data_IF_805497071728
#
_entry.id   IF_805497071728
#
_cell.length_a   1.000
_cell.length_b   1.000
_cell.length_c   1.000
_cell.angle_alpha   90.00
_cell.angle_beta   90.00
_cell.angle_gamma   90.00
#
_symmetry.space_group_name_H-M   'P 1'
#
loop_
_entity.id
_entity.type
_entity.pdbx_description
1 polymer ?
#
# COMPACT_ATOMS: atom_id res chain seq x y z
N UNK A 1 -5.29 -35.08 19.57
CA UNK A 1 -6.00 -34.67 18.01
C UNK A 1 -5.32 -33.33 17.60
N UNK A 2 -4.92 -32.49 17.90
CA UNK A 2 -4.16 -31.30 17.64
C UNK A 2 -3.00 -31.35 16.88
N UNK A 3 -2.31 -31.94 17.49
CA UNK A 3 -1.06 -32.86 16.62
C UNK A 3 -1.23 -33.07 14.95
N UNK A 4 -1.73 -33.84 14.80
CA UNK A 4 -2.44 -34.53 13.62
C UNK A 4 -3.13 -33.20 12.33
N UNK A 5 -3.56 -32.68 13.34
CA UNK A 5 -4.22 -31.01 11.93
C UNK A 5 -2.98 -30.65 11.93
N UNK A 6 -1.88 -29.92 13.08
CA UNK A 6 -1.07 -29.37 12.45
C UNK A 6 -0.17 -30.13 11.25
N UNK A 7 0.13 -31.41 11.81
CA UNK A 7 0.76 -32.08 10.25
C UNK A 7 0.12 -32.28 8.59
N UNK A 8 -1.24 -32.22 9.01
CA UNK A 8 -2.05 -32.35 7.67
C UNK A 8 -1.87 -30.86 7.54
N UNK A 9 -2.02 -29.70 8.17
CA UNK A 9 -1.53 -27.79 7.32
C UNK A 9 -0.35 -27.76 6.59
N UNK A 10 1.01 -28.41 7.82
CA UNK A 10 2.13 -28.30 7.10
C UNK A 10 2.59 -29.38 5.81
N UNK A 11 1.48 -30.46 5.63
CA UNK A 11 2.07 -31.44 4.40
C UNK A 11 1.45 -30.36 3.27
N UNK A 12 -0.13 -29.70 3.47
CA UNK A 12 -0.25 -29.26 2.45
C UNK A 12 0.21 -28.04 1.62
N UNK A 13 0.74 -27.51 2.94
CA UNK A 13 1.69 -26.23 2.78
C UNK A 13 2.81 -26.31 1.83
N UNK A 14 3.49 -27.34 2.45
CA UNK A 14 4.53 -28.35 1.49
C UNK A 14 4.52 -28.55 0.11
N UNK A 15 3.51 -28.90 0.22
CA UNK A 15 3.17 -29.86 -1.62
C UNK A 15 2.72 -28.37 -2.24
N UNK A 16 2.19 -27.51 -1.86
CA UNK A 16 2.24 -26.21 -2.48
C UNK A 16 3.26 -25.61 -2.73
N UNK A 17 3.89 -25.44 -1.64
CA UNK A 17 5.46 -24.52 -2.23
C UNK A 17 6.51 -25.82 -3.16
N UNK A 18 6.08 -26.83 -3.07
CA UNK A 18 6.66 -27.84 -4.00
C UNK A 18 6.53 -27.37 -5.48
N UNK A 19 5.07 -27.36 -5.54
CA UNK A 19 4.80 -26.98 -6.92
C UNK A 19 5.12 -25.98 -7.45
N UNK A 20 4.81 -24.70 -6.78
CA UNK A 20 5.04 -23.46 -7.11
C UNK A 20 6.65 -23.42 -7.25
N UNK A 21 7.49 -24.25 -6.81
CA UNK A 21 8.88 -24.16 -7.05
C UNK A 21 8.85 -24.69 -8.87
N UNK A 22 8.39 -25.52 -9.19
CA UNK A 22 8.67 -26.91 -10.33
C UNK A 22 7.92 -25.99 -11.36
N UNK A 23 7.03 -24.88 -11.28
CA UNK A 23 6.53 -23.98 -12.11
C UNK A 23 7.80 -22.83 -12.64
N UNK A 24 9.51 -22.49 -11.95
CA UNK A 24 10.15 -21.47 -12.37
C UNK A 24 11.31 -22.27 -12.95
N UNK A 25 11.19 -22.26 -13.98
CA UNK A 25 12.13 -22.99 -14.93
C UNK A 25 12.86 -24.19 -15.05
N UNK A 26 12.49 -24.73 -16.71
CA UNK A 26 14.29 -25.11 -17.07
C UNK A 26 14.18 -24.21 -18.69
N UNK A 27 15.07 -23.02 -18.57
CA UNK A 27 15.99 -23.10 -20.09
C UNK A 27 16.82 -23.95 -19.64
N UNK A 28 16.20 -24.84 -21.44
CA UNK A 28 17.14 -25.35 -22.40
C UNK A 28 18.70 -26.06 -22.05
N UNK A 29 18.80 -27.75 -22.19
CA UNK A 29 19.84 -28.75 -22.54
C UNK A 29 19.28 -29.36 -23.21
N UNK A 30 19.99 -29.87 -24.58
CA UNK A 30 19.68 -30.84 -25.27
C UNK A 30 19.64 -32.02 -25.09
N UNK A 31 18.21 -32.67 -26.25
CA UNK A 31 17.87 -33.88 -26.83
C UNK A 31 17.57 -33.71 -28.18
N UNK A 32 19.04 -33.65 -28.95
CA UNK A 32 18.56 -34.21 -30.53
C UNK A 32 17.23 -35.58 -30.91
N UNK A 33 16.38 -34.26 -31.26
CA UNK A 33 15.45 -35.25 -31.89
C UNK A 33 14.94 -34.37 -33.49
N UNK A 34 15.29 -34.96 -34.16
CA UNK A 34 14.77 -34.33 -35.72
C UNK A 34 13.23 -33.33 -35.80
N UNK A 35 13.52 -32.44 -37.03
CA UNK A 35 12.03 -32.08 -37.20
C UNK A 35 11.54 -32.93 -37.55
N UNK A 36 10.07 -33.01 -37.58
CA UNK A 36 9.01 -33.19 -38.43
C UNK A 36 8.54 -32.11 -39.30
N UNK A 37 8.75 -31.84 -40.75
CA UNK A 37 8.57 -31.44 -41.83
C UNK A 37 8.58 -29.98 -42.06
N UNK A 38 9.69 -29.83 -42.37
CA UNK A 38 9.96 -28.42 -43.12
C UNK A 38 9.50 -28.97 -44.13
N UNK A 39 8.44 -28.82 -45.37
CA UNK A 39 8.37 -28.71 -46.59
C UNK A 39 9.05 -27.65 -47.16
N UNK A 40 9.41 -27.94 -48.14
CA UNK A 40 10.26 -27.31 -49.10
C UNK A 40 9.62 -26.20 -49.84
N UNK A 41 9.75 -24.98 -49.43
CA UNK A 41 8.76 -23.36 -49.72
C UNK A 41 9.38 -23.82 -51.43
N UNK A 42 8.48 -24.04 -52.25
CA UNK A 42 9.15 -24.08 -53.80
C UNK A 42 8.73 -22.27 -54.08
N UNK A 43 9.50 -21.68 -54.64
CA UNK A 43 9.70 -20.47 -55.32
C UNK A 43 8.38 -19.87 -56.10
N UNK A 44 7.16 -20.74 -55.91
CA UNK A 44 6.12 -20.18 -57.06
C UNK A 44 5.07 -20.48 -56.34
N UNK A 45 4.90 -20.63 -54.59
CA UNK A 45 3.80 -20.91 -54.14
C UNK A 45 2.98 -19.58 -53.92
N UNK A 46 1.73 -19.00 -54.93
CA UNK A 46 1.64 -17.99 -54.77
C UNK A 46 -0.39 -18.58 -55.12
N UNK A 47 -0.72 -18.90 -53.29
CA UNK A 47 -1.95 -18.67 -53.25
C UNK A 47 -2.18 -18.90 -51.17
N UNK A 48 -2.56 -17.50 -50.66
CA UNK A 48 -2.97 -17.58 -49.33
C UNK A 48 -4.08 -19.25 -49.22
N UNK A 49 -4.21 -19.88 -48.30
CA UNK A 49 -5.05 -20.03 -47.14
C UNK A 49 -4.44 -19.80 -45.52
N UNK A 50 -4.67 -19.77 -44.60
CA UNK A 50 -4.97 -20.60 -43.51
C UNK A 50 -4.66 -19.45 -41.86
N UNK A 51 -4.36 -18.13 -41.68
CA UNK A 51 -4.25 -17.81 -40.80
C UNK A 51 -5.55 -16.74 -40.50
N UNK A 52 -6.33 -17.89 -39.78
CA UNK A 52 -7.66 -17.14 -39.40
C UNK A 52 -8.04 -17.72 -38.31
N UNK A 53 -6.92 -18.18 -36.99
CA UNK A 53 -7.91 -18.28 -35.66
C UNK A 53 -6.96 -17.77 -34.61
N UNK A 54 -5.64 -16.65 -34.30
CA UNK A 54 -5.19 -16.36 -33.55
C UNK A 54 -5.69 -14.63 -33.19
N UNK A 55 -6.54 -14.17 -33.75
CA UNK A 55 -7.36 -12.93 -33.58
C UNK A 55 -8.26 -12.66 -33.06
N UNK A 56 -9.20 -14.14 -32.82
CA UNK A 56 -10.33 -14.19 -31.84
C UNK A 56 -10.46 -13.89 -30.04
N UNK A 57 -9.37 -14.92 -29.55
CA UNK A 57 -9.03 -15.24 -28.35
C UNK A 57 -8.93 -14.16 -27.77
N UNK A 58 -7.51 -13.31 -27.99
CA UNK A 58 -6.85 -12.19 -28.05
C UNK A 58 -7.99 -10.81 -27.84
N UNK A 59 -8.63 -10.93 -28.92
CA UNK A 59 -9.91 -9.52 -28.99
C UNK A 59 -10.86 -9.89 -27.72
N UNK A 60 -11.41 -11.23 -27.64
CA UNK A 60 -12.29 -11.91 -26.35
C UNK A 60 -12.27 -11.46 -24.87
N UNK A 61 -10.59 -11.28 -24.88
CA UNK A 61 -9.75 -11.30 -23.10
C UNK A 61 -9.59 -9.85 -23.19
N UNK A 62 -9.23 -8.87 -24.07
CA UNK A 62 -9.26 -7.23 -24.19
C UNK A 62 -10.72 -6.87 -23.64
N UNK A 63 -11.68 -7.35 -24.76
CA UNK A 63 -12.93 -7.42 -24.29
C UNK A 63 -13.69 -7.47 -22.72
N UNK A 64 -13.54 -8.11 -22.40
CA UNK A 64 -13.62 -8.56 -20.97
C UNK A 64 -13.19 -8.10 -19.69
N UNK A 65 -11.59 -7.74 -20.24
CA UNK A 65 -10.93 -6.77 -19.42
C UNK A 65 -11.24 -5.44 -19.33
N UNK A 66 -12.10 -4.88 -20.58
CA UNK A 66 -12.00 -3.46 -20.96
C UNK A 66 -13.61 -3.44 -20.14
N UNK A 67 -14.36 -4.60 -19.63
CA UNK A 67 -15.39 -4.42 -19.18
C UNK A 67 -16.04 -4.27 -18.14
N UNK A 68 -14.51 -5.29 -17.32
CA UNK A 68 -14.24 -5.51 -15.80
C UNK A 68 -14.00 -3.88 -15.41
N UNK A 69 -13.01 -3.54 -16.27
CA UNK A 69 -12.61 -2.19 -15.79
C UNK A 69 -13.89 -1.15 -16.03
N UNK A 70 -14.13 -1.02 -17.25
CA UNK A 70 -15.66 -0.10 -16.87
C UNK A 70 -16.75 -0.28 -15.73
N UNK A 71 -17.10 -1.39 -15.30
CA UNK A 71 -17.45 -2.01 -14.26
C UNK A 71 -16.99 -1.70 -12.81
N UNK A 72 -15.64 -1.45 -12.59
CA UNK A 72 -14.88 -0.84 -11.38
C UNK A 72 -15.15 0.88 -11.39
N UNK A 73 -15.11 0.51 -12.37
CA UNK A 73 -15.08 2.29 -12.68
C UNK A 73 -16.53 2.92 -12.56
N UNK A 74 -17.51 2.15 -12.86
CA UNK A 74 -18.96 2.94 -12.80
C UNK A 74 -18.66 2.92 -11.22
N UNK A 75 -19.10 1.77 -10.52
CA UNK A 75 -18.76 1.70 -8.87
C UNK A 75 -18.06 2.07 -8.09
N UNK A 76 -17.02 2.98 -8.69
CA UNK A 76 -16.44 3.42 -8.10
C UNK A 76 -17.01 5.39 -8.01
N UNK A 77 -17.64 5.31 -9.12
CA UNK A 77 -18.25 6.91 -9.52
C UNK A 77 -19.27 6.77 -8.60
N UNK A 78 -19.93 5.60 -8.22
CA UNK A 78 -21.25 5.60 -7.26
C UNK A 78 -20.65 5.41 -5.49
N UNK A 79 -19.08 5.28 -5.71
CA UNK A 79 -18.32 5.41 -3.98
C UNK A 79 -18.67 3.98 -3.40
N UNK A 80 -18.60 3.32 -4.30
CA UNK A 80 -18.38 1.74 -3.34
C UNK A 80 -17.04 1.54 -3.18
N UNK A 81 -16.67 1.31 -1.77
CA UNK A 81 -15.50 1.02 -1.89
C UNK A 81 -14.59 -0.05 -1.54
N UNK A 82 -15.28 -1.13 -2.09
CA UNK A 82 -15.04 -2.79 -2.11
C UNK A 82 -14.50 -3.01 -3.66
N UNK A 83 -14.94 -2.07 -4.38
CA UNK A 83 -13.94 -1.90 -5.83
C UNK A 83 -12.70 -2.20 -5.59
N UNK A 84 -12.07 -1.25 -4.61
CA UNK A 84 -10.52 -1.24 -4.52
C UNK A 84 -9.83 -2.61 -4.23
N UNK A 85 -11.18 -3.57 -3.87
CA UNK A 85 -10.16 -5.05 -3.33
C UNK A 85 -10.35 -5.58 -4.99
N UNK A 86 -11.01 -5.66 -5.61
CA UNK A 86 -11.00 -5.99 -7.30
C UNK A 86 -10.49 -5.97 -7.91
N UNK A 87 -9.77 -4.42 -7.78
CA UNK A 87 -8.58 -3.35 -8.34
C UNK A 87 -7.42 -4.33 -7.99
N UNK A 88 -7.18 -4.32 -6.58
CA UNK A 88 -6.27 -4.83 -6.29
C UNK A 88 -5.65 -6.26 -6.43
N UNK A 89 -6.57 -7.25 -6.67
CA UNK A 89 -6.29 -8.36 -7.75
C UNK A 89 -5.94 -8.50 -9.03
N UNK A 90 -6.36 -7.33 -9.71
CA UNK A 90 -5.95 -6.83 -11.00
C UNK A 90 -4.64 -6.10 -11.29
N UNK A 91 -4.43 -5.04 -11.59
CA UNK A 91 -3.14 -4.27 -11.85
C UNK A 91 -3.13 -3.34 -10.62
N UNK A 92 -1.74 -3.03 -10.19
CA UNK A 92 -1.45 -1.70 -9.15
C UNK A 92 -1.75 -0.59 -10.32
N UNK A 93 -1.86 -0.32 -11.33
CA UNK A 93 -1.83 1.19 -12.26
C UNK A 93 -3.79 1.22 -12.15
N UNK A 94 -4.54 0.31 -12.30
CA UNK A 94 -5.85 0.33 -12.20
C UNK A 94 -6.43 0.47 -11.02
N UNK A 95 -5.87 -0.11 -9.67
CA UNK A 95 -6.15 0.27 -8.14
C UNK A 95 -5.61 1.48 -8.02
N UNK A 96 -4.47 1.94 -8.88
CA UNK A 96 -4.30 3.27 -8.01
C UNK A 96 -5.28 4.65 -8.78
N UNK A 97 -5.79 4.61 -10.07
CA UNK A 97 -6.57 5.20 -10.95
C UNK A 97 -7.59 5.14 -10.21
N UNK A 98 -8.69 3.85 -9.92
CA UNK A 98 -9.63 3.89 -9.20
C UNK A 98 -10.09 4.51 -7.94
N UNK A 99 -8.70 4.30 -6.64
CA UNK A 99 -8.47 5.09 -5.53
C UNK A 99 -8.09 6.36 -6.09
N UNK A 100 -7.81 6.57 -6.93
CA UNK A 100 -7.47 8.72 -7.36
C UNK A 100 -8.94 9.24 -7.62
N UNK A 101 -9.82 7.98 -8.20
CA UNK A 101 -11.18 9.18 -8.64
C UNK A 101 -12.17 8.47 -7.26
N UNK A 102 -11.65 7.53 -6.45
CA UNK A 102 -12.66 7.80 -4.77
C UNK A 102 -12.12 8.74 -3.88
N UNK A 103 -10.91 9.07 -3.94
CA UNK A 103 -10.37 10.30 -3.26
C UNK A 103 -10.90 12.16 -3.93
N UNK A 104 -10.84 12.07 -5.32
CA UNK A 104 -11.67 12.83 -5.74
C UNK A 104 -13.03 13.36 -5.77
N UNK A 105 -13.77 12.07 -5.75
CA UNK A 105 -15.61 11.68 -5.30
C UNK A 105 -15.54 12.45 -4.08
N UNK A 106 -15.14 11.74 -3.18
CA UNK A 106 -14.99 12.50 -1.66
C UNK A 106 -14.72 13.67 -1.83
N UNK A 107 -14.57 14.80 -2.66
CA UNK A 107 -14.49 16.27 -2.75
C UNK A 107 -13.75 17.00 -1.54
N UNK A 108 -14.54 17.64 -1.06
CA UNK A 108 -13.95 18.62 0.03
C UNK A 108 -14.59 18.12 1.54
N UNK A 109 -15.66 17.03 1.36
CA UNK A 109 -16.32 15.97 2.51
C UNK A 109 -15.05 15.49 3.31
N UNK A 110 -14.74 15.96 4.49
CA UNK A 110 -13.87 14.96 5.47
C UNK A 110 -14.17 14.14 5.98
N UNK A 111 -15.27 13.70 6.18
CA UNK A 111 -15.95 12.45 6.79
C UNK A 111 -16.13 11.66 5.82
N UNK A 112 -16.26 11.81 4.49
CA UNK A 112 -16.26 10.63 3.76
C UNK A 112 -14.74 10.41 3.28
N UNK A 113 -13.98 11.26 3.33
CA UNK A 113 -12.78 10.92 3.11
C UNK A 113 -11.71 10.00 4.12
N UNK A 114 -11.74 10.10 5.77
CA UNK A 114 -12.19 9.39 6.53
C UNK A 114 -12.47 8.17 6.55
N UNK A 115 -13.77 7.88 6.10
CA UNK A 115 -14.11 7.08 5.84
C UNK A 115 -13.79 5.68 4.62
N UNK A 116 -12.84 6.33 3.79
CA UNK A 116 -12.39 5.65 2.94
C UNK A 116 -11.07 5.61 3.39
N UNK A 117 -10.32 5.99 4.23
CA UNK A 117 -9.04 5.78 5.31
C UNK A 117 -9.32 5.22 5.84
N UNK A 118 -10.65 4.76 6.67
CA UNK A 118 -10.80 3.72 7.52
C UNK A 118 -10.74 1.90 6.50
N UNK A 119 -11.33 2.29 5.51
CA UNK A 119 -11.39 1.13 5.08
C UNK A 119 -10.25 0.85 4.37
N UNK A 120 -9.39 1.60 4.43
CA UNK A 120 -7.61 1.16 3.63
C UNK A 120 -7.06 0.40 5.10
N UNK A 121 -7.48 1.50 6.24
CA UNK A 121 -6.33 1.28 7.16
C UNK A 121 -6.71 0.30 8.28
N UNK A 122 -8.07 -1.15 7.38
CA UNK A 122 -9.00 -2.13 7.98
C UNK A 122 -8.43 -3.30 7.47
N UNK A 123 -8.00 -2.69 6.19
CA UNK A 123 -7.57 -3.63 4.80
C UNK A 123 -6.16 -3.75 5.00
N UNK A 124 -5.16 -4.61 5.25
CA UNK A 124 -3.56 -5.32 5.86
C UNK A 124 -2.83 -4.78 3.88
N UNK A 125 -3.60 -5.62 2.94
CA UNK A 125 -3.14 -5.69 1.87
C UNK A 125 -3.29 -4.31 0.70
N UNK A 126 -4.06 -3.35 1.07
CA UNK A 126 -4.34 -2.04 0.45
C UNK A 126 -3.17 -0.85 0.87
N UNK A 127 -3.16 -0.45 -0.18
CA UNK A 127 -2.00 0.60 -0.38
C UNK A 127 -2.60 2.07 -0.26
N UNK A 128 -2.09 3.11 0.85
CA UNK A 128 -2.70 4.42 0.41
C UNK A 128 -2.02 4.95 -0.88
N UNK A 129 -2.43 6.37 -1.44
CA UNK A 129 -2.41 7.17 -2.36
C UNK A 129 -1.92 8.92 -1.53
N UNK A 130 -0.94 8.96 -2.63
CA UNK A 130 -0.01 10.50 -2.10
C UNK A 130 -0.84 11.15 -1.61
N UNK A 131 -2.56 11.51 -2.78
CA UNK A 131 -3.09 12.57 -2.63
C UNK A 131 -4.43 11.85 -1.58
N UNK A 132 -4.20 11.07 -1.14
CA UNK A 132 -5.68 10.57 0.00
C UNK A 132 -4.54 11.38 1.13
N UNK A 133 -3.42 10.90 1.57
CA UNK A 133 -2.73 10.76 2.66
C UNK A 133 -2.53 12.65 2.97
N UNK A 134 -2.08 13.46 1.57
CA UNK A 134 -2.11 14.82 1.72
C UNK A 134 -3.28 15.28 1.98
N UNK A 135 -4.60 14.58 1.86
CA UNK A 135 -5.84 15.98 1.89
C UNK A 135 -6.36 15.32 3.59
N UNK A 136 -5.91 14.42 3.85
CA UNK A 136 -5.92 14.34 4.73
C UNK A 136 -4.88 14.57 6.30
N UNK A 137 -4.21 15.19 5.48
CA UNK A 137 -3.27 15.63 6.36
C UNK A 137 -3.40 17.07 6.69
N UNK A 138 -4.04 17.85 5.37
CA UNK A 138 -4.88 19.24 5.26
C UNK A 138 -5.99 19.54 6.02
N UNK A 139 -6.66 18.58 5.96
CA UNK A 139 -8.22 18.67 6.79
C UNK A 139 -7.23 18.88 8.48
N UNK A 140 -6.71 17.30 8.74
CA UNK A 140 -6.30 17.33 9.74
C UNK A 140 -5.12 18.42 10.48
N UNK A 141 -4.30 19.28 9.63
CA UNK A 141 -3.76 20.46 10.20
C UNK A 141 -5.08 21.69 10.18
N UNK A 142 -5.78 22.09 9.53
CA UNK A 142 -6.99 23.01 9.94
C UNK A 142 -7.70 22.82 11.07
N UNK A 143 -7.73 21.29 11.52
CA UNK A 143 -8.78 20.98 12.70
C UNK A 143 -7.90 20.09 13.63
N UNK A 144 -6.39 20.09 14.08
CA UNK A 144 -5.60 19.05 14.73
C UNK A 144 -6.61 18.39 16.25
N UNK A 145 -6.58 17.23 15.61
CA UNK A 145 -7.48 16.24 17.06
C UNK A 145 -6.90 15.17 16.91
N UNK A 146 -6.43 14.63 18.31
CA UNK A 146 -5.93 13.35 18.63
C UNK A 146 -6.32 11.92 17.73
N UNK A 147 -7.28 12.18 17.59
CA UNK A 147 -8.78 10.81 17.09
C UNK A 147 -8.19 10.57 15.99
N UNK A 148 -7.26 11.25 15.45
CA UNK A 148 -7.27 10.78 14.20
C UNK A 148 -5.86 10.74 13.72
N UNK A 149 -5.07 11.14 14.51
CA UNK A 149 -3.34 11.01 14.36
C UNK A 149 -2.99 9.69 14.29
N UNK A 150 -3.65 8.09 15.05
CA UNK A 150 -3.15 6.58 14.25
C UNK A 150 -3.65 7.07 13.02
N UNK A 151 -5.16 7.51 12.93
CA UNK A 151 -4.96 6.81 11.10
C UNK A 151 -4.55 7.82 10.17
N UNK A 152 -4.24 8.87 10.82
CA UNK A 152 -3.24 10.08 9.51
C UNK A 152 -1.66 9.53 9.55
N UNK A 153 -1.11 9.01 10.34
CA UNK A 153 0.11 8.08 10.29
C UNK A 153 0.22 7.32 9.32
N UNK A 154 -0.86 6.37 9.61
CA UNK A 154 -0.87 5.08 8.95
C UNK A 154 -0.91 5.09 7.67
N UNK A 155 -2.17 5.75 7.22
CA UNK A 155 -2.73 6.11 5.82
C UNK A 155 -1.02 6.84 5.27
N UNK A 156 -0.48 8.10 5.71
CA UNK A 156 0.91 8.57 5.48
C UNK A 156 1.82 7.31 5.28
N UNK A 157 2.07 6.41 5.93
CA UNK A 157 2.81 5.36 5.98
C UNK A 157 2.61 4.47 4.56
N UNK A 158 1.22 4.02 4.73
CA UNK A 158 0.69 3.15 3.85
C UNK A 158 0.48 3.61 2.27
N UNK A 159 1.17 4.76 2.20
CA UNK A 159 1.27 5.58 1.13
C UNK A 159 2.53 5.95 -0.05
N UNK A 160 3.50 4.57 1.24
CA UNK A 160 4.47 4.58 0.73
C UNK A 160 5.14 5.54 -0.04
N UNK A 161 4.86 6.96 0.44
CA UNK A 161 6.49 7.93 0.09
C UNK A 161 6.71 8.54 1.73
N UNK A 162 8.27 8.34 1.53
CA UNK A 162 8.61 8.58 3.00
C UNK A 162 8.42 10.07 2.82
N UNK A 163 8.43 11.09 2.43
CA UNK A 163 8.03 12.51 2.23
C UNK A 163 6.98 13.14 2.74
N UNK A 164 6.00 12.11 2.00
CA UNK A 164 4.54 12.79 3.24
C UNK A 164 4.67 11.97 4.08
N UNK A 165 5.29 10.88 4.80
CA UNK A 165 4.97 10.55 5.92
C UNK A 165 5.90 11.56 6.83
N UNK A 166 7.22 11.70 6.18
CA UNK A 166 7.82 12.75 7.06
C UNK A 166 7.46 13.97 7.25
N UNK A 167 6.49 14.52 6.49
CA UNK A 167 5.66 16.04 6.41
C UNK A 167 4.82 15.65 7.79
N UNK A 168 3.87 14.32 7.59
CA UNK A 168 3.02 14.16 8.82
C UNK A 168 3.44 14.47 9.90
N UNK A 169 4.75 13.80 10.37
CA UNK A 169 5.54 13.50 11.60
C UNK A 169 5.83 14.97 11.80
N UNK A 170 6.11 15.28 11.20
CA UNK A 170 6.71 17.50 11.21
C UNK A 170 5.79 18.27 11.41
N UNK A 171 4.11 18.13 10.72
CA UNK A 171 3.25 18.68 11.35
C UNK A 171 2.66 18.16 12.46
N UNK A 172 2.54 16.96 13.42
CA UNK A 172 1.80 16.31 14.08
C UNK A 172 3.18 16.94 15.52
N UNK A 173 4.61 17.34 15.39
CA UNK A 173 5.47 17.63 16.01
C UNK A 173 5.23 18.92 16.22
N UNK A 174 4.69 20.03 15.53
CA UNK A 174 4.38 21.48 15.44
C UNK A 174 3.50 21.78 16.18
N UNK A 175 2.26 20.48 16.43
CA UNK A 175 0.73 21.22 16.60
C UNK A 175 1.17 20.36 18.09
N UNK A 176 2.30 20.01 18.49
CA UNK A 176 2.71 19.05 20.02
C UNK A 176 3.56 20.32 20.43
N UNK A 177 3.93 21.16 19.82
CA UNK A 177 5.14 21.94 20.28
C UNK A 177 3.48 23.26 20.65
N UNK A 178 3.56 23.69 19.58
CA UNK A 178 2.09 24.90 20.03
C UNK A 178 1.15 24.39 21.03
N UNK A 179 0.98 23.44 21.47
CA UNK A 179 0.07 23.10 22.78
C UNK A 179 -1.31 22.41 22.17
N UNK A 180 -1.74 21.99 20.86
CA UNK A 180 -2.43 21.73 20.47
C UNK A 180 -3.12 20.01 20.55
N UNK A 181 -2.14 19.64 21.08
CA UNK A 181 -2.17 18.29 21.24
C UNK A 181 -1.48 17.75 22.84
N UNK A 182 -2.32 18.25 23.58
CA UNK A 182 -1.49 18.76 25.13
C UNK A 182 -2.17 17.23 25.88
N UNK A 183 -3.00 16.47 25.16
CA UNK A 183 -3.45 15.04 26.18
C UNK A 183 -2.39 13.84 25.45
N UNK A 184 -1.91 14.24 24.46
CA UNK A 184 -0.72 13.11 23.86
C UNK A 184 0.40 13.04 24.83
N UNK A 185 0.86 11.64 25.32
CA UNK A 185 2.28 11.85 25.57
C UNK A 185 3.35 11.65 24.84
N UNK A 186 4.33 12.38 24.98
CA UNK A 186 5.93 12.31 24.30
C UNK A 186 5.95 10.26 24.11
N UNK A 187 5.54 9.70 25.19
CA UNK A 187 5.99 8.15 24.76
C UNK A 187 4.98 7.44 23.77
N UNK A 188 3.82 7.83 23.81
CA UNK A 188 2.57 7.76 23.07
C UNK A 188 3.01 8.42 21.20
N UNK A 189 3.38 9.53 21.33
CA UNK A 189 3.98 9.91 19.95
C UNK A 189 5.15 9.09 19.43
N UNK A 190 5.48 9.06 20.13
CA UNK A 190 6.82 8.09 20.14
C UNK A 190 6.49 6.64 19.46
N UNK A 191 6.08 5.84 20.03
CA UNK A 191 5.35 4.69 19.68
C UNK A 191 4.70 4.81 18.12
N UNK A 192 3.73 5.93 18.15
CA UNK A 192 3.36 6.13 16.96
C UNK A 192 3.99 5.89 15.48
N UNK A 193 4.93 6.79 15.94
CA UNK A 193 5.81 7.08 14.74
C UNK A 193 7.08 5.83 14.28
N UNK A 194 7.27 5.15 15.63
CA UNK A 194 8.03 3.72 15.16
C UNK A 194 7.49 2.73 14.71
N UNK A 195 5.82 2.70 14.97
CA UNK A 195 4.97 1.45 14.45
C UNK A 195 4.65 1.59 13.06
N UNK A 196 4.51 2.99 13.08
CA UNK A 196 4.19 3.59 11.50
C UNK A 196 5.20 3.27 10.16
N UNK A 197 6.45 3.97 10.86
CA UNK A 197 7.82 4.08 10.27
C UNK A 197 7.77 1.96 9.55
N UNK A 198 7.36 0.98 10.09
CA UNK A 198 7.13 -0.08 9.69
C UNK A 198 6.48 -0.79 8.81
N UNK A 199 5.29 0.29 8.33
CA UNK A 199 4.37 0.04 7.31
C UNK A 199 4.82 0.27 5.91
N UNK A 200 6.05 1.74 5.72
CA UNK A 200 6.76 1.50 4.49
C UNK A 200 7.20 0.76 3.88
N UNK A 201 6.48 0.77 2.09
CA UNK A 201 7.92 -0.18 1.57
C UNK A 201 9.41 0.09 1.80
N UNK A 202 9.87 -1.15 1.78
CA UNK A 202 11.36 -1.20 1.57
C UNK A 202 12.09 -0.47 0.70
N UNK A 203 11.09 0.00 0.00
CA UNK A 203 11.58 1.24 -1.34
C UNK A 203 11.75 2.77 -1.12
N UNK A 204 10.48 2.89 -0.20
CA UNK A 204 10.17 3.84 0.38
C UNK A 204 11.51 4.43 1.71
N UNK A 205 11.77 2.99 2.11
CA UNK A 205 12.33 3.27 3.15
C UNK A 205 14.13 3.48 2.67
N UNK A 206 14.27 2.90 1.59
CA UNK A 206 16.16 2.77 0.89
C UNK A 206 15.93 4.17 -0.23
N UNK A 207 14.57 5.41 -0.21
CA UNK A 207 14.84 6.19 -1.36
C UNK A 207 15.66 7.16 -0.47
N UNK A 208 16.42 8.09 -1.01
CA UNK A 208 16.91 9.25 -0.79
C UNK A 208 16.14 9.80 0.46
N UNK A 209 14.68 10.21 0.40
CA UNK A 209 13.55 10.89 1.10
C UNK A 209 13.59 9.63 2.31
N UNK A 210 13.43 8.96 2.49
CA UNK A 210 14.00 7.73 3.28
C UNK A 210 14.75 7.76 4.35
N UNK A 211 15.81 8.48 4.12
CA UNK A 211 16.72 8.76 4.08
C UNK A 211 17.15 9.73 5.22
N UNK A 212 16.39 10.55 4.90
CA UNK A 212 15.60 12.11 5.58
C UNK A 212 15.19 11.74 6.75
N UNK A 213 13.89 11.22 6.34
CA UNK A 213 12.60 10.91 7.47
C UNK A 213 13.60 9.96 8.53
N UNK A 214 14.77 8.96 8.41
CA UNK A 214 15.02 8.27 9.65
C UNK A 214 16.05 9.37 10.40
N UNK A 215 16.54 10.58 9.97
CA UNK A 215 17.55 11.62 9.86
C UNK A 215 16.44 12.34 11.29
N UNK A 216 15.47 12.94 10.45
CA UNK A 216 14.06 13.32 11.27
C UNK A 216 13.77 12.51 12.83
N UNK A 217 13.48 11.40 12.35
CA UNK A 217 12.37 10.21 13.67
C UNK A 217 13.61 10.15 14.56
N UNK A 218 14.72 10.26 14.34
CA UNK A 218 15.94 10.24 15.28
C UNK A 218 16.24 11.29 16.19
N UNK A 219 15.81 12.17 15.21
CA UNK A 219 15.89 13.65 15.78
C UNK A 219 14.47 14.20 16.74
N UNK A 220 13.16 13.64 16.29
CA UNK A 220 12.13 13.65 16.95
C UNK A 220 12.02 12.79 18.43
N UNK A 221 13.16 11.69 18.40
CA UNK A 221 12.99 10.72 19.19
C UNK A 221 13.70 11.42 20.65
N UNK A 222 15.12 12.25 20.13
CA UNK A 222 15.75 12.99 21.15
C UNK A 222 14.57 13.76 21.71
N UNK A 223 14.09 14.46 20.96
CA UNK A 223 13.00 15.76 21.30
C UNK A 223 12.20 15.53 22.35
N UNK A 224 11.27 14.27 21.65
CA UNK A 224 10.52 13.82 23.05
C UNK A 224 11.02 13.16 24.34
N UNK A 225 12.16 12.19 24.26
CA UNK A 225 12.62 12.37 25.04
C UNK A 225 13.48 12.94 26.34
N UNK A 226 14.26 14.13 25.90
CA UNK A 226 13.94 15.28 26.76
C UNK A 226 12.99 15.86 27.63
N UNK A 227 11.70 16.51 26.59
CA UNK A 227 10.48 16.64 27.05
C UNK A 227 10.00 15.82 27.86
N UNK A 228 9.83 14.74 28.02
CA UNK A 228 9.80 13.21 28.65
C UNK A 228 10.60 13.97 30.28
N UNK A 229 11.92 14.13 30.52
CA UNK A 229 12.58 13.52 31.28
C UNK A 229 12.10 15.67 32.08
N UNK A 230 12.45 16.67 31.29
CA UNK A 230 11.95 17.90 31.55
C UNK A 230 10.27 17.48 32.75
N UNK A 231 9.43 16.96 32.57
CA UNK A 231 8.07 17.10 33.12
C UNK A 231 8.24 16.26 34.39
N UNK A 232 8.91 15.16 34.39
CA UNK A 232 9.31 14.25 35.65
C UNK A 232 10.17 15.14 36.63
N UNK A 233 11.48 15.78 35.84
CA UNK A 233 11.74 16.58 37.10
C UNK A 233 10.89 17.64 38.00
N UNK A 234 9.97 18.43 36.84
CA UNK A 234 9.15 19.30 37.26
C UNK A 234 8.06 18.84 38.82
N UNK A 235 7.44 17.70 38.32
CA UNK A 235 6.86 16.63 39.04
C UNK A 235 7.39 16.31 40.69
N UNK A 236 8.67 15.90 40.17
CA UNK A 236 9.46 16.12 41.39
C UNK A 236 9.87 16.48 42.33
N UNK A 237 10.21 17.88 42.02
CA UNK A 237 10.55 18.80 42.26
C UNK A 237 8.86 19.91 42.92
N UNK A 238 7.94 19.33 43.14
CA UNK A 238 6.64 19.75 44.17
C UNK A 238 6.51 18.91 45.47
N UNK A 239 7.47 18.76 46.10
CA UNK A 239 6.75 18.16 47.92
C UNK A 239 6.98 19.73 48.41
N UNK A 240 6.19 19.66 49.20
CA UNK A 240 5.52 21.02 49.57
C UNK A 240 5.95 20.56 51.23
N UNK A 241 7.31 21.28 51.69
CA UNK A 241 7.46 20.90 53.55
C UNK A 241 6.90 21.30 53.83
#
# INVERSE_FOLDING_TARGET
>A
MSAILIISVFLIFVATLAVLRTKRSPSNEETEYLPPGLRPRGLFDDRAVGSLGEGSEDESERRASEEFERGLLSRAALGDFEVLKDAHAGSAELYRHILDILVERCGESADELRTLADFITQNDELRASHTLAARLLEDWERNPSRAYVPQLLRVAALSDDAAMFERAVSSLMRAQSDGRLTDMSAEELRSLFEGEYWLLSSEAKRSGAGFLLRQRLAHVRRELSAARAARVNNTQGRHPS
#
